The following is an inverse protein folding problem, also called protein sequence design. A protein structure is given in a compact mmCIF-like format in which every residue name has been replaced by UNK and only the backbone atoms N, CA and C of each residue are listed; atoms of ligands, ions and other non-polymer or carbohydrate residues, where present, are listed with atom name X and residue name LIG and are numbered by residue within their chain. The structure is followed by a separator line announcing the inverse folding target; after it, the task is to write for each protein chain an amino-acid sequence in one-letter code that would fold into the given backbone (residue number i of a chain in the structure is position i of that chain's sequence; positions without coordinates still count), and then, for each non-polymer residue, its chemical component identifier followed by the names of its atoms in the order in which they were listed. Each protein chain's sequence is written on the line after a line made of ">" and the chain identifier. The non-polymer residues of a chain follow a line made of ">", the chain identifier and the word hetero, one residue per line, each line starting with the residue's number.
data_IF_254043053084
#
_entry.id   IF_254043053084
#
_cell.length_a   1.000
_cell.length_b   1.000
_cell.length_c   1.000
_cell.angle_alpha   90.00
_cell.angle_beta   90.00
_cell.angle_gamma   90.00
#
_symmetry.space_group_name_H-M   'P 1'
#
loop_
_entity.id
_entity.type
_entity.pdbx_description
1 polymer ?
#
# COMPACT_ATOMS: atom_id res chain seq x y z
N UNK A 1 -5.22 -6.25 8.02
CA UNK A 1 -5.04 -4.71 7.28
C UNK A 1 -6.51 -3.92 7.81
N UNK A 2 -6.97 -4.34 8.96
CA UNK A 2 -8.57 -3.57 8.97
C UNK A 2 -8.25 -1.94 8.87
N UNK A 3 -8.84 -1.09 8.42
CA UNK A 3 -8.38 0.05 8.66
C UNK A 3 -7.68 0.95 7.81
N UNK A 4 -7.07 0.27 6.51
CA UNK A 4 -6.44 0.31 5.55
C UNK A 4 -7.35 1.31 4.47
N UNK A 5 -7.41 1.89 3.79
CA UNK A 5 -8.56 2.08 2.39
C UNK A 5 -7.67 1.06 1.34
N UNK A 6 -8.89 0.75 0.26
CA UNK A 6 -8.81 -0.04 -0.20
C UNK A 6 -6.99 -0.17 -1.26
N UNK A 7 -6.96 1.16 -1.82
CA UNK A 7 -6.16 0.89 -2.64
C UNK A 7 -4.50 1.20 -1.99
N UNK A 8 -4.34 1.66 -0.89
CA UNK A 8 -3.41 1.12 0.13
C UNK A 8 -2.96 0.05 0.35
N UNK A 9 -3.94 -0.88 0.80
CA UNK A 9 -3.92 -2.29 0.88
C UNK A 9 -3.46 -2.93 0.27
N UNK A 10 -3.94 -2.48 -1.27
CA UNK A 10 -3.55 -2.80 -2.75
C UNK A 10 -2.30 -2.73 -2.56
N UNK A 11 -1.70 -1.57 -2.73
CA UNK A 11 -0.13 -1.31 -3.74
C UNK A 11 0.42 -1.86 -2.14
N UNK A 12 0.49 -2.14 -0.77
CA UNK A 12 0.93 -3.03 0.29
C UNK A 12 0.93 -4.69 -0.07
N UNK A 13 -0.13 -5.21 -0.36
CA UNK A 13 0.32 -6.35 -0.88
C UNK A 13 1.04 -6.55 -1.88
N UNK A 14 0.99 -6.13 -3.00
CA UNK A 14 1.62 -6.61 -4.08
C UNK A 14 3.05 -6.20 -3.71
N UNK A 15 3.53 -4.54 -3.20
CA UNK A 15 5.02 -4.78 -2.95
C UNK A 15 5.48 -5.60 -1.92
N UNK A 16 4.97 -5.68 -1.02
CA UNK A 16 5.52 -6.77 -0.03
C UNK A 16 5.31 -8.06 0.76
N UNK A 17 4.00 -8.28 -0.28
CA UNK A 17 4.11 -10.07 -0.20
C UNK A 17 3.66 -10.87 -1.32
N UNK A 18 3.91 -9.65 -2.52
CA UNK A 18 3.91 -10.94 -3.76
C UNK A 18 5.48 -10.21 -4.70
N UNK A 19 6.01 -9.48 -3.83
CA UNK A 19 7.84 -9.57 -3.97
C UNK A 19 7.51 -7.97 -5.62
N UNK A 20 6.47 -7.65 -5.84
CA UNK A 20 6.44 -6.65 -6.94
C UNK A 20 6.75 -5.56 -6.86
N UNK A 21 7.90 -4.94 -8.19
CA UNK A 21 8.32 -3.65 -8.27
C UNK A 21 7.28 -2.60 -7.93
N UNK A 22 7.45 -1.61 -7.78
CA UNK A 22 6.82 -0.20 -8.13
C UNK A 22 6.31 -0.27 -9.56
N UNK A 23 6.96 -0.54 -10.56
CA UNK A 23 6.34 -0.41 -11.65
C UNK A 23 5.43 -1.23 -12.00
N UNK A 24 6.16 -2.92 -11.86
CA UNK A 24 4.58 -4.01 -12.02
C UNK A 24 3.63 -3.75 -11.04
N UNK A 25 3.85 -3.04 -9.52
CA UNK A 25 2.57 -2.49 -9.01
C UNK A 25 1.25 -1.56 -10.24
N UNK A 26 2.29 -0.46 -10.61
CA UNK A 26 1.63 0.89 -11.15
C UNK A 26 0.99 0.19 -12.19
N UNK A 27 1.76 -1.14 -13.45
CA UNK A 27 0.98 -2.06 -14.59
C UNK A 27 -0.07 -2.36 -13.95
N UNK A 28 -0.07 -2.92 -12.47
CA UNK A 28 -1.45 -4.22 -12.23
C UNK A 28 -2.08 -3.55 -11.95
N UNK A 29 -2.55 -2.30 -11.13
CA UNK A 29 -3.38 -1.84 -11.03
C UNK A 29 -4.06 -1.01 -11.50
N UNK A 30 -3.34 -0.84 -12.87
CA UNK A 30 -3.63 0.34 -14.26
C UNK A 30 -3.28 2.04 -13.32
N UNK A 31 -2.37 1.91 -12.58
CA UNK A 31 -2.03 3.52 -12.10
C UNK A 31 -0.81 4.49 -12.29
N UNK A 32 -0.38 5.33 -12.23
CA UNK A 32 1.09 6.11 -12.03
C UNK A 32 1.66 5.28 -11.34
N UNK A 33 2.90 5.56 -11.24
CA UNK A 33 4.19 5.14 -10.44
C UNK A 33 4.00 6.42 -8.95
N UNK A 34 4.12 7.23 -9.57
CA UNK A 34 3.62 8.42 -8.51
C UNK A 34 2.37 8.28 -7.94
N UNK A 35 1.13 7.52 -7.60
CA UNK A 35 -0.16 7.48 -6.98
C UNK A 35 0.53 5.94 -6.62
N UNK A 36 0.85 4.74 -7.06
CA UNK A 36 1.65 3.93 -6.25
C UNK A 36 2.40 4.27 -4.87
N UNK A 37 3.75 5.34 -4.95
CA UNK A 37 4.40 6.04 -3.91
C UNK A 37 3.66 6.36 -3.22
N UNK A 38 2.51 7.27 -3.49
CA UNK A 38 1.66 8.35 -2.59
C UNK A 38 0.62 7.37 -1.88
N UNK A 39 0.32 5.73 -2.43
CA UNK A 39 -0.47 5.03 -1.30
C UNK A 39 0.17 3.92 -0.66
N UNK A 40 1.96 3.59 -0.70
CA UNK A 40 2.42 2.96 -0.35
C UNK A 40 2.68 4.05 1.07
N UNK A 41 2.88 5.26 0.71
CA UNK A 41 3.58 5.77 2.00
C UNK A 41 2.64 6.09 3.24
N UNK A 42 1.41 6.65 2.47
CA UNK A 42 0.04 6.49 3.33
C UNK A 42 -0.28 5.20 3.74
N UNK A 43 0.01 3.91 3.33
CA UNK A 43 -0.60 2.92 3.47
C UNK A 43 0.18 2.48 4.90
N UNK A 44 1.70 2.26 4.86
CA UNK A 44 2.58 2.44 6.07
C UNK A 44 2.38 3.28 7.19
N UNK A 45 1.92 4.66 6.67
CA UNK A 45 1.48 5.77 8.20
C UNK A 45 0.08 5.00 8.72
N UNK A 46 -1.14 4.43 8.07
CA UNK A 46 -2.18 4.28 8.58
C UNK A 46 -1.49 3.04 9.12
N UNK A 47 -0.96 2.14 8.77
CA UNK A 47 -0.52 0.69 9.57
C UNK A 47 -0.41 0.83 10.56
N UNK A 48 0.90 1.84 10.62
CA UNK A 48 1.59 2.35 12.26
C UNK A 48 0.64 2.79 13.17
N UNK A 49 -0.42 3.67 12.72
CA UNK A 49 -1.55 4.25 13.73
C UNK A 49 -2.49 2.99 14.11
N UNK A 50 -2.86 2.09 13.46
CA UNK A 50 -3.55 1.25 13.60
C UNK A 50 -2.83 0.44 14.63
N UNK A 51 -1.58 -0.02 14.45
CA UNK A 51 -1.30 -1.14 15.19
C UNK A 51 -0.50 -0.55 16.64
N UNK A 52 -0.50 1.26 16.59
CA UNK A 52 -0.06 1.61 18.04
C UNK A 52 -1.58 2.03 18.92
N UNK A 53 -2.71 1.34 17.93
CA UNK A 53 -4.38 1.86 18.77
C UNK A 53 -4.56 0.19 19.12
N UNK A 54 -4.02 -0.65 18.56
CA UNK A 54 -4.24 -2.02 19.23
C UNK A 54 -3.13 -2.70 20.29
N UNK A 55 -2.30 -1.77 21.05
CA UNK A 55 -1.85 -2.27 22.04
C UNK A 55 -2.18 -1.22 23.04
#
# INVERSE_FOLDING_TARGET
>A
MKGLQRRQREVLVLRYFADMTEAQVAETLGISLGSVKAYGSRGIAALRVVMEAQV
#
